data_IF_181261202919
#
_entry.id   IF_181261202919
#
_cell.length_a   1.000
_cell.length_b   1.000
_cell.length_c   1.000
_cell.angle_alpha   90.00
_cell.angle_beta   90.00
_cell.angle_gamma   90.00
#
_symmetry.space_group_name_H-M   'P 1'
#
loop_
_entity.id
_entity.type
_entity.pdbx_description
1 polymer ?
#
# COMPACT_ATOMS: atom_id res chain seq x y z
N UNK A 1 -5.15 -15.24 -6.04
CA UNK A 1 -6.18 -15.03 -7.03
C UNK A 1 -6.47 -13.69 -5.80
N UNK A 2 -7.22 -14.50 -4.25
CA UNK A 2 -8.10 -13.30 -3.46
C UNK A 2 -7.36 -12.30 -3.43
N UNK A 3 -5.74 -11.88 -3.04
CA UNK A 3 -5.32 -11.13 -2.59
C UNK A 3 -5.11 -9.61 -3.42
N UNK A 4 -5.14 -10.41 -4.85
CA UNK A 4 -4.93 -9.35 -5.97
C UNK A 4 -6.33 -8.55 -6.09
N UNK A 5 -7.47 -9.35 -6.00
CA UNK A 5 -9.18 -9.29 -6.31
C UNK A 5 -9.29 -7.93 -4.86
N UNK A 6 -8.78 -8.57 -3.55
CA UNK A 6 -9.20 -7.36 -2.67
C UNK A 6 -8.37 -6.26 -2.70
N UNK A 7 -7.16 -6.03 -3.25
CA UNK A 7 -6.41 -4.97 -3.80
C UNK A 7 -7.18 -4.06 -4.35
N UNK A 8 -7.19 -4.63 -5.65
CA UNK A 8 -8.40 -3.81 -6.49
C UNK A 8 -9.17 -3.33 -6.10
N UNK A 9 -10.25 -3.90 -5.51
CA UNK A 9 -11.49 -3.25 -4.92
C UNK A 9 -11.15 -1.80 -3.48
N UNK A 10 -10.38 -2.59 -2.51
CA UNK A 10 -9.53 -1.46 -2.30
C UNK A 10 -9.07 0.11 -2.72
N UNK A 11 -8.01 -0.37 -3.95
CA UNK A 11 -7.60 1.20 -4.52
C UNK A 11 -8.70 2.03 -5.34
N UNK A 12 -9.86 0.86 -5.55
CA UNK A 12 -11.43 1.08 -6.02
C UNK A 12 -11.89 2.15 -5.32
N UNK A 13 -12.30 1.66 -3.87
CA UNK A 13 -12.76 2.42 -3.01
C UNK A 13 -12.27 3.84 -2.39
N UNK A 14 -11.10 3.64 -2.03
CA UNK A 14 -10.23 5.01 -1.99
C UNK A 14 -10.07 6.08 -2.82
N UNK A 15 -10.06 5.73 -3.87
CA UNK A 15 -9.95 6.51 -5.63
C UNK A 15 -11.28 6.83 -5.16
N UNK A 16 -12.77 6.51 -4.95
CA UNK A 16 -14.01 6.99 -4.86
C UNK A 16 -14.27 7.67 -4.09
N UNK A 17 -13.69 7.56 -2.60
CA UNK A 17 -14.06 8.74 -1.49
C UNK A 17 -13.06 10.22 -1.16
N UNK A 18 -12.21 9.98 -2.05
CA UNK A 18 -11.84 11.78 -2.80
C UNK A 18 -11.20 12.49 -1.96
N UNK A 19 -10.94 12.17 -0.73
CA UNK A 19 -10.40 13.18 0.43
C UNK A 19 -9.41 12.46 1.13
N UNK A 20 -9.35 11.05 1.83
CA UNK A 20 -9.27 10.56 2.65
C UNK A 20 -8.03 9.08 2.29
N UNK A 21 -8.21 9.14 0.83
CA UNK A 21 -7.77 7.89 0.27
C UNK A 21 -6.25 6.95 0.93
N UNK A 22 -5.17 8.44 0.71
CA UNK A 22 -4.06 8.30 1.13
C UNK A 22 -3.76 7.45 2.62
N UNK A 23 -4.39 8.05 3.77
CA UNK A 23 -4.23 7.17 5.08
C UNK A 23 -5.07 5.85 4.89
N UNK A 24 -5.49 5.55 3.99
CA UNK A 24 -5.96 4.17 3.81
C UNK A 24 -5.20 3.24 2.70
N UNK A 25 -5.15 3.50 1.83
CA UNK A 25 -4.04 2.90 0.53
C UNK A 25 -3.05 3.70 0.32
N UNK A 26 -1.47 3.11 0.04
CA UNK A 26 -0.59 3.66 -0.54
C UNK A 26 -0.71 3.09 -1.95
N UNK A 27 -0.56 3.29 -3.23
CA UNK A 27 -0.70 3.01 -4.59
C UNK A 27 0.70 1.89 -4.30
N UNK A 28 0.36 0.75 -5.19
CA UNK A 28 1.05 -0.37 -5.49
C UNK A 28 2.72 0.05 -6.22
N UNK A 29 2.49 1.24 -7.02
CA UNK A 29 3.64 1.67 -7.60
C UNK A 29 4.72 2.42 -6.61
N UNK A 30 4.21 3.52 -5.30
CA UNK A 30 4.77 3.75 -4.43
C UNK A 30 5.65 2.94 -3.53
N UNK A 31 4.58 1.44 -3.21
CA UNK A 31 5.04 0.68 -2.13
C UNK A 31 6.26 0.12 -2.69
N UNK A 32 6.67 -0.39 -4.23
CA UNK A 32 7.30 -0.97 -4.96
C UNK A 32 8.24 0.14 -4.94
N UNK A 33 8.79 1.25 -4.97
CA UNK A 33 9.45 1.92 -4.98
C UNK A 33 10.31 2.14 -3.63
N UNK A 34 9.44 2.45 -2.69
CA UNK A 34 9.89 2.43 -1.33
C UNK A 34 10.72 0.93 -0.78
N UNK A 35 10.21 -0.04 -1.37
CA UNK A 35 10.83 -2.02 -0.69
C UNK A 35 12.06 -2.02 -1.92
N UNK A 36 12.17 -1.34 -3.21
CA UNK A 36 13.31 -1.53 -3.97
C UNK A 36 14.38 -0.70 -3.63
N UNK A 37 14.05 0.90 -3.03
CA UNK A 37 15.04 1.59 -2.50
C UNK A 37 15.36 1.15 -0.94
N UNK A 38 14.99 0.71 -0.14
CA UNK A 38 15.16 -0.10 1.72
C UNK A 38 15.86 -1.04 1.12
N UNK A 39 15.67 -1.62 0.34
CA UNK A 39 16.41 -3.69 0.32
C UNK A 39 16.60 -4.04 1.63
N UNK A 40 15.44 -4.52 2.31
CA UNK A 40 15.35 -4.83 3.97
C UNK A 40 15.31 -6.19 3.49
N UNK A 41 16.22 -7.13 3.60
CA UNK A 41 16.70 -8.39 3.29
C UNK A 41 16.65 -9.34 4.51
N UNK A 42 17.06 -8.21 5.76
CA UNK A 42 16.96 -9.18 7.08
C UNK A 42 16.83 -7.87 8.17
N UNK A 43 16.79 -8.13 9.24
CA UNK A 43 16.32 -7.53 10.43
C UNK A 43 14.72 -6.87 10.87
N UNK A 44 14.03 -5.57 11.47
CA UNK A 44 12.80 -5.63 11.70
C UNK A 44 12.57 -4.45 10.58
N UNK A 45 11.07 -4.54 9.85
CA UNK A 45 10.18 -4.06 9.16
C UNK A 45 9.57 -3.33 10.29
N UNK A 46 8.94 -1.81 10.41
CA UNK A 46 7.71 -1.19 10.84
C UNK A 46 7.85 -0.20 10.13
N UNK A 47 5.74 -0.16 10.01
CA UNK A 47 5.40 0.94 10.05
C UNK A 47 4.24 1.44 10.53
N UNK A 48 4.82 3.18 11.42
CA UNK A 48 3.60 3.20 12.34
C UNK A 48 2.17 3.69 12.06
N UNK A 49 2.05 3.71 10.30
CA UNK A 49 0.79 4.05 9.91
C UNK A 49 0.37 3.23 8.81
N UNK A 50 0.33 2.19 8.78
CA UNK A 50 0.51 0.81 7.66
C UNK A 50 -0.96 1.20 6.70
N UNK A 51 -1.69 1.82 6.98
CA UNK A 51 -2.74 1.77 6.67
C UNK A 51 -3.74 0.81 6.92
#
# INVERSE_FOLDING_TARGET
MLGRVYEYFLARFATAEGRLAGEFYTPRSVVRLMVEMLEPFDGRVFDPACG
#
